data_IF_581500151827
#
_entry.id   IF_581500151827
#
_cell.length_a   1.000
_cell.length_b   1.000
_cell.length_c   1.000
_cell.angle_alpha   90.00
_cell.angle_beta   90.00
_cell.angle_gamma   90.00
#
_symmetry.space_group_name_H-M   'P 1'
#
loop_
_entity.id
_entity.type
_entity.pdbx_description
1 polymer ?
#
# COMPACT_ATOMS: atom_id res chain seq x y z
N UNK A 1 76.82 3.60 29.78
CA UNK A 1 78.10 2.54 29.90
C UNK A 1 77.72 1.47 30.67
N UNK A 2 77.55 -0.08 29.96
CA UNK A 2 77.22 -0.74 31.24
C UNK A 2 78.02 -1.01 32.85
N UNK A 3 78.04 -1.11 33.78
CA UNK A 3 78.59 -1.77 34.98
C UNK A 3 79.36 -2.89 34.81
N UNK A 4 80.34 -2.64 35.14
CA UNK A 4 81.77 -3.48 35.08
C UNK A 4 81.19 -4.87 35.96
N UNK A 5 80.50 -4.96 36.64
CA UNK A 5 79.89 -6.34 37.04
C UNK A 5 78.91 -7.08 36.26
N UNK A 6 78.38 -6.35 35.28
CA UNK A 6 77.44 -6.81 34.83
C UNK A 6 78.34 -7.56 33.05
N UNK A 7 79.21 -7.00 33.05
CA UNK A 7 79.77 -7.15 31.84
C UNK A 7 80.65 -8.12 31.65
N UNK A 8 81.38 -8.53 33.11
CA UNK A 8 81.97 -10.05 33.22
C UNK A 8 80.64 -11.16 33.00
N UNK A 9 79.88 -10.63 33.77
CA UNK A 9 78.46 -11.57 33.75
C UNK A 9 78.04 -11.88 32.61
N UNK A 10 78.15 -10.75 31.56
CA UNK A 10 77.58 -10.89 30.17
C UNK A 10 78.58 -11.85 29.16
N UNK A 11 79.86 -11.82 29.83
CA UNK A 11 80.99 -12.48 28.76
C UNK A 11 81.09 -14.10 29.13
N UNK A 12 80.70 -14.29 30.24
CA UNK A 12 80.94 -15.57 30.91
C UNK A 12 79.83 -16.71 30.71
N UNK A 13 78.55 -15.84 30.13
CA UNK A 13 77.21 -17.02 29.92
C UNK A 13 77.73 -17.04 28.29
N UNK A 14 78.55 -16.40 27.61
CA UNK A 14 78.84 -16.84 25.82
C UNK A 14 79.45 -18.00 25.83
N UNK A 15 80.52 -18.25 26.93
CA UNK A 15 81.74 -19.03 26.85
C UNK A 15 81.21 -20.29 27.18
N UNK A 16 79.96 -20.54 28.22
CA UNK A 16 79.39 -22.05 28.50
C UNK A 16 78.73 -22.97 27.49
N UNK A 17 78.27 -21.85 26.37
CA UNK A 17 77.42 -22.50 25.08
C UNK A 17 78.29 -22.50 23.89
N UNK A 18 79.66 -23.34 23.29
CA UNK A 18 80.49 -22.84 22.46
C UNK A 18 80.00 -22.58 20.31
N UNK A 19 79.32 -21.35 21.09
CA UNK A 19 78.84 -21.12 19.67
C UNK A 19 78.86 -19.13 19.76
N UNK A 20 79.27 -18.71 18.51
CA UNK A 20 79.59 -16.93 18.48
C UNK A 20 77.81 -16.72 18.40
N UNK A 21 77.15 -16.28 19.35
CA UNK A 21 75.83 -15.74 19.43
C UNK A 21 75.97 -14.59 19.67
N UNK A 22 76.53 -13.33 18.10
CA UNK A 22 76.00 -12.23 18.17
C UNK A 22 74.72 -11.50 19.26
N UNK A 23 75.04 -10.61 19.76
CA UNK A 23 73.78 -10.10 20.67
C UNK A 23 72.49 -9.54 19.23
N UNK A 24 71.47 -10.46 19.65
CA UNK A 24 70.17 -9.91 19.04
C UNK A 24 69.55 -8.41 18.82
N UNK A 25 69.60 -8.34 17.96
CA UNK A 25 69.08 -6.83 17.54
C UNK A 25 67.82 -6.67 18.04
N UNK A 26 67.43 -5.53 19.62
CA UNK A 26 66.48 -5.37 19.77
C UNK A 26 65.52 -4.74 18.72
N UNK A 27 64.81 -5.33 18.08
CA UNK A 27 63.57 -4.57 17.51
C UNK A 27 62.75 -3.55 17.82
N UNK A 28 62.53 -2.22 17.64
CA UNK A 28 62.25 -1.30 17.80
C UNK A 28 61.09 -1.15 18.22
N UNK A 29 60.35 -1.09 19.81
CA UNK A 29 59.17 -1.26 20.29
C UNK A 29 58.18 -0.31 19.61
N UNK A 30 57.47 -0.74 18.08
CA UNK A 30 56.53 0.00 18.22
C UNK A 30 55.95 1.07 18.87
N UNK A 31 55.64 2.07 19.03
CA UNK A 31 55.62 2.81 20.00
C UNK A 31 53.73 3.12 19.38
N UNK A 32 53.07 2.95 20.24
CA UNK A 32 51.65 3.09 20.19
C UNK A 32 51.28 4.04 19.99
N UNK A 33 50.65 4.22 18.37
CA UNK A 33 50.24 5.27 18.20
C UNK A 33 48.77 5.86 19.30
N UNK A 34 49.11 7.12 19.90
CA UNK A 34 48.42 7.54 20.97
C UNK A 34 47.32 8.43 20.01
N UNK A 35 45.99 7.80 20.23
CA UNK A 35 44.66 8.42 19.61
C UNK A 35 44.69 9.62 19.80
N UNK A 36 45.14 10.31 18.81
CA UNK A 36 45.40 11.67 19.47
C UNK A 36 43.79 12.44 18.18
N UNK A 37 42.40 12.70 19.04
CA UNK A 37 41.25 13.28 18.29
C UNK A 37 41.78 14.26 17.98
N UNK A 38 41.86 15.19 16.75
CA UNK A 38 42.11 16.08 16.46
C UNK A 38 40.82 16.87 16.79
N UNK A 39 40.41 18.78 16.68
CA UNK A 39 39.48 19.21 16.95
C UNK A 39 39.13 19.39 16.16
N UNK A 40 38.96 19.27 14.51
CA UNK A 40 38.30 19.22 13.66
C UNK A 40 37.05 17.96 13.79
N UNK A 41 38.22 16.38 14.37
CA UNK A 41 37.07 15.79 14.50
C UNK A 41 35.60 15.51 15.51
N UNK A 42 36.07 16.74 16.71
CA UNK A 42 35.39 16.73 17.77
C UNK A 42 34.22 17.65 17.28
N UNK A 43 34.49 18.80 16.34
CA UNK A 43 33.13 19.13 15.32
C UNK A 43 33.07 18.34 14.79
N UNK A 44 33.25 17.50 13.65
CA UNK A 44 32.62 16.60 13.10
C UNK A 44 31.32 15.92 14.04
N UNK A 45 32.07 15.29 15.14
CA UNK A 45 31.28 14.49 15.73
C UNK A 45 30.18 15.36 16.46
N UNK A 46 30.17 16.14 16.53
CA UNK A 46 29.34 17.25 17.10
C UNK A 46 28.39 17.79 15.96
N UNK A 47 28.35 17.68 14.90
CA UNK A 47 27.68 18.01 13.76
C UNK A 47 27.09 17.03 13.46
N UNK A 48 27.55 15.20 13.32
CA UNK A 48 26.71 13.92 13.20
C UNK A 48 25.94 13.89 13.96
N UNK A 49 25.85 14.44 15.78
CA UNK A 49 25.28 14.08 16.61
C UNK A 49 23.72 15.27 16.67
N UNK A 50 24.20 15.92 16.37
CA UNK A 50 22.79 17.07 15.58
C UNK A 50 22.23 16.73 14.53
N UNK A 51 22.69 15.91 13.45
CA UNK A 51 22.38 15.57 11.91
C UNK A 51 21.18 13.98 12.69
N UNK A 52 21.85 13.24 13.65
CA UNK A 52 21.05 12.55 14.29
C UNK A 52 20.07 12.99 14.66
N UNK A 53 20.21 13.89 15.20
CA UNK A 53 18.99 14.54 16.60
C UNK A 53 18.07 15.25 15.44
N UNK A 54 18.36 15.60 14.15
CA UNK A 54 17.08 16.12 13.53
C UNK A 54 16.61 15.17 12.34
N UNK A 55 17.04 13.98 12.98
CA UNK A 55 16.82 12.65 11.66
C UNK A 55 15.55 12.22 12.78
N UNK A 56 15.78 12.07 14.03
CA UNK A 56 15.16 11.21 15.06
C UNK A 56 13.88 12.56 15.22
N UNK A 57 13.73 13.53 15.02
CA UNK A 57 12.52 14.50 15.30
C UNK A 57 11.75 14.09 13.83
N UNK A 58 12.64 14.19 13.14
CA UNK A 58 11.67 14.22 11.58
C UNK A 58 10.97 12.81 11.37
N UNK A 59 11.43 11.78 12.32
CA UNK A 59 10.83 10.61 12.22
C UNK A 59 9.46 10.75 13.05
N UNK A 60 9.95 11.29 14.13
CA UNK A 60 8.59 11.26 14.90
C UNK A 60 7.58 11.88 14.17
N UNK A 61 7.63 13.41 13.41
CA UNK A 61 6.65 13.98 12.43
C UNK A 61 5.71 13.31 11.72
N UNK A 62 6.78 12.47 10.43
CA UNK A 62 6.53 11.88 9.86
C UNK A 62 5.33 10.74 10.31
N UNK A 63 5.56 9.89 11.86
CA UNK A 63 5.08 8.85 11.93
C UNK A 63 3.69 9.95 12.84
N UNK A 64 3.72 10.99 13.29
CA UNK A 64 2.51 11.55 13.72
C UNK A 64 1.56 11.66 12.19
N UNK A 65 2.19 12.45 11.27
CA UNK A 65 1.05 12.60 10.04
C UNK A 65 0.39 11.42 9.13
N UNK A 66 1.81 10.68 9.64
CA UNK A 66 1.24 9.03 9.03
C UNK A 66 0.09 8.30 9.86
N UNK A 67 -0.09 8.68 11.04
CA UNK A 67 -1.15 8.37 11.48
C UNK A 67 -2.36 8.88 11.81
N UNK A 68 -2.10 9.85 11.83
CA UNK A 68 -3.78 11.27 11.10
C UNK A 68 -4.17 11.01 9.68
N UNK A 69 -3.38 10.48 8.64
CA UNK A 69 -3.82 9.78 7.31
C UNK A 69 -4.47 8.92 7.59
N UNK A 70 -3.82 7.87 8.37
CA UNK A 70 -4.06 6.41 8.41
C UNK A 70 -5.42 6.65 9.13
N UNK A 71 -6.39 7.95 10.66
CA UNK A 71 -7.02 8.34 10.88
C UNK A 71 -8.44 8.24 9.89
N UNK A 72 -7.95 9.64 8.63
CA UNK A 72 -8.58 9.73 8.00
C UNK A 72 -9.47 8.92 7.15
N UNK A 73 -8.38 7.99 6.75
CA UNK A 73 -8.50 6.99 5.32
C UNK A 73 -9.58 5.87 6.10
N UNK A 74 -9.49 5.63 7.47
CA UNK A 74 -10.72 4.88 8.08
C UNK A 74 -11.56 5.07 8.77
N UNK A 75 -11.61 6.82 8.70
CA UNK A 75 -12.97 7.66 8.96
C UNK A 75 -14.08 7.64 7.54
N UNK A 76 -13.14 7.60 6.52
CA UNK A 76 -13.86 7.61 5.12
C UNK A 76 -14.06 6.19 4.64
N UNK A 77 -13.35 5.54 4.87
CA UNK A 77 -13.90 4.01 4.97
C UNK A 77 -15.18 3.77 5.59
N UNK A 78 -15.11 4.09 6.92
CA UNK A 78 -16.09 4.02 7.24
C UNK A 78 -17.79 4.47 6.60
N UNK A 79 -16.89 5.77 6.62
CA UNK A 79 -18.43 6.93 6.12
C UNK A 79 -18.95 6.09 4.09
N UNK A 80 -18.31 5.86 3.61
CA UNK A 80 -18.10 4.99 2.46
C UNK A 80 -19.03 3.51 2.58
N UNK A 81 -19.06 2.83 3.88
CA UNK A 81 -19.63 1.57 4.15
C UNK A 81 -20.96 2.17 4.54
N UNK A 82 -21.27 2.99 5.16
CA UNK A 82 -22.53 3.79 5.82
C UNK A 82 -23.09 3.78 4.39
N UNK A 83 -22.81 4.59 3.84
CA UNK A 83 -23.28 4.96 2.31
C UNK A 83 -24.05 3.90 1.45
N UNK A 84 -22.83 2.87 1.45
CA UNK A 84 -23.27 1.35 0.65
C UNK A 84 -24.35 1.09 1.44
N UNK A 85 -24.68 0.39 2.18
CA UNK A 85 -25.76 0.03 3.27
C UNK A 85 -27.07 0.77 3.36
N UNK A 86 -26.55 2.16 2.80
CA UNK A 86 -27.80 2.88 3.03
C UNK A 86 -28.18 2.54 1.17
N UNK A 87 -27.51 2.51 0.18
CA UNK A 87 -28.26 1.87 -0.94
C UNK A 87 -28.46 0.95 -1.20
N UNK A 88 -27.96 -0.24 -0.01
CA UNK A 88 -28.52 -1.15 -0.06
C UNK A 88 -29.76 -1.61 0.50
N UNK A 89 -29.89 -0.69 1.45
CA UNK A 89 -31.35 -0.89 2.09
C UNK A 89 -32.11 -0.08 1.07
N UNK A 90 -32.07 1.30 0.90
CA UNK A 90 -32.91 1.70 -0.43
C UNK A 90 -33.32 0.81 -1.53
N UNK A 91 -32.30 0.23 -2.00
CA UNK A 91 -32.29 -0.99 -3.04
C UNK A 91 -33.16 -2.23 -2.73
N UNK A 92 -33.55 -2.76 -1.34
CA UNK A 92 -34.46 -3.85 -0.90
C UNK A 92 -35.54 -3.28 -1.05
N UNK A 93 -35.88 -1.60 0.02
CA UNK A 93 -37.10 -1.12 -0.04
C UNK A 93 -37.84 -0.93 -1.55
N UNK A 94 -36.76 -0.95 -2.73
CA UNK A 94 -37.64 -0.66 -3.98
C UNK A 94 -37.78 -1.55 -4.69
N UNK A 95 -37.16 -2.83 -4.17
CA UNK A 95 -37.70 -4.37 -4.71
C UNK A 95 -38.36 -5.03 -4.24
N UNK A 96 -38.62 -4.68 -2.56
CA UNK A 96 -40.45 -4.58 -2.34
C UNK A 96 -41.29 -3.98 -2.87
N UNK A 97 -41.36 -2.80 -3.19
CA UNK A 97 -42.03 -1.83 -3.55
C UNK A 97 -42.34 -2.50 -4.92
N UNK A 98 -41.50 -2.95 -5.89
CA UNK A 98 -41.43 -3.33 -7.25
C UNK A 98 -42.00 -4.67 -7.72
N UNK A 99 -42.01 -5.25 -6.00
CA UNK A 99 -42.42 -7.01 -6.17
C UNK A 99 -43.91 -6.78 -6.52
N UNK A 100 -43.87 -7.42 -7.84
CA UNK A 100 -44.89 -7.46 -8.48
C UNK A 100 -46.25 -7.64 -7.56
N UNK A 101 -45.97 -8.93 -6.35
CA UNK A 101 -47.20 -9.32 -5.32
C UNK A 101 -47.36 -7.64 -4.93
N UNK A 102 -46.89 -7.02 -4.00
CA UNK A 102 -46.81 -5.80 -3.44
C UNK A 102 -47.80 -4.92 -4.31
N UNK A 103 -47.55 -4.74 -5.85
CA UNK A 103 -47.81 -4.17 -7.22
C UNK A 103 -49.53 -4.25 -7.28
N UNK A 104 -49.90 -6.01 -7.19
CA UNK A 104 -50.81 -6.61 -7.23
C UNK A 104 -51.72 -6.23 -6.11
N UNK A 105 -51.50 -7.04 -4.94
CA UNK A 105 -52.16 -6.11 -3.97
C UNK A 105 -52.49 -4.64 -3.60
N UNK A 106 -51.62 -3.81 -3.82
CA UNK A 106 -52.07 -2.58 -4.00
C UNK A 106 -53.17 -2.33 -4.73
N UNK A 107 -52.94 -2.91 -6.86
CA UNK A 107 -54.30 -2.30 -7.27
C UNK A 107 -55.29 -3.64 -6.78
N UNK A 108 -55.11 -4.55 -6.78
CA UNK A 108 -56.39 -5.08 -5.99
C UNK A 108 -57.04 -4.63 -4.83
N UNK A 109 -56.65 -4.31 -3.68
CA UNK A 109 -57.23 -3.64 -2.70
C UNK A 109 -57.17 -2.50 -2.27
N UNK A 110 -56.28 -1.57 -3.03
CA UNK A 110 -56.52 0.07 -2.73
C UNK A 110 -56.92 0.76 -4.33
N UNK A 111 -56.78 0.37 -5.65
CA UNK A 111 -57.39 0.59 -6.37
C UNK A 111 -58.28 0.27 -7.18
N UNK A 112 -59.01 -1.31 -6.34
CA UNK A 112 -59.95 -1.77 -6.94
C UNK A 112 -59.85 -2.69 -8.24
N UNK A 113 -58.48 -2.81 -8.79
CA UNK A 113 -58.35 -2.96 -9.90
C UNK A 113 -58.36 -5.13 -10.29
N UNK A 114 -59.29 -5.79 -10.58
CA UNK A 114 -59.48 -7.00 -11.29
C UNK A 114 -58.41 -7.32 -11.92
N UNK A 115 -57.83 -9.09 -11.87
CA UNK A 115 -57.47 -9.49 -12.62
C UNK A 115 -58.09 -10.04 -13.78
N UNK A 116 -57.75 -9.99 -15.11
CA UNK A 116 -59.13 -10.00 -16.04
C UNK A 116 -58.20 -12.17 -15.99
N UNK A 117 -59.64 -12.40 -16.89
CA UNK A 117 -59.42 -13.91 -17.01
C UNK A 117 -58.78 -14.12 -18.56
N UNK A 118 -58.38 -15.48 -18.54
CA UNK A 118 -57.76 -15.73 -19.62
C UNK A 118 -58.51 -15.81 -21.39
N UNK A 119 -60.23 -15.36 -21.07
CA UNK A 119 -60.59 -15.10 -22.31
C UNK A 119 -61.18 -14.12 -22.46
N UNK A 120 -60.28 -13.01 -22.01
CA UNK A 120 -60.61 -11.70 -22.29
C UNK A 120 -59.88 -10.88 -22.41
N UNK A 121 -58.49 -11.34 -23.10
CA UNK A 121 -57.41 -11.11 -23.84
C UNK A 121 -57.33 -10.83 -24.68
N UNK A 122 -57.82 -9.46 -25.48
CA UNK A 122 -57.91 -9.48 -27.26
C UNK A 122 -56.44 -8.79 -27.48
N UNK A 123 -55.72 -9.68 -28.71
CA UNK A 123 -54.51 -9.73 -28.96
C UNK A 123 -54.60 -8.78 -29.81
N UNK A 124 -54.56 -7.82 -30.05
CA UNK A 124 -53.82 -7.06 -30.88
C UNK A 124 -53.54 -7.63 -32.04
N UNK A 125 -54.02 -8.05 -33.30
CA UNK A 125 -53.25 -8.37 -34.32
C UNK A 125 -52.58 -7.33 -35.16
N UNK A 126 -51.47 -7.46 -36.00
CA UNK A 126 -50.68 -6.57 -36.72
C UNK A 126 -52.08 -6.70 -38.17
N UNK A 127 -52.04 -5.05 -38.71
CA UNK A 127 -53.49 -5.03 -39.28
C UNK A 127 -52.79 -5.69 -40.35
N UNK A 128 -53.41 -6.89 -40.85
CA UNK A 128 -53.11 -7.56 -42.23
C UNK A 128 -52.40 -6.08 -43.35
N UNK A 129 -51.79 -6.64 -44.17
CA UNK A 129 -50.64 -5.80 -45.30
C UNK A 129 -51.68 -5.11 -45.79
N UNK A 130 -51.50 -3.72 -45.96
CA UNK A 130 -52.75 -2.93 -46.71
C UNK A 130 -52.50 -3.63 -47.93
N UNK A 131 -54.06 -3.87 -48.50
CA UNK A 131 -54.69 -4.49 -49.61
C UNK A 131 -53.56 -3.87 -50.80
N UNK A 132 -53.15 -4.90 -51.63
CA UNK A 132 -52.34 -4.70 -52.72
C UNK A 132 -52.32 -3.56 -53.20
N UNK A 133 -50.91 -2.94 -53.25
CA UNK A 133 -50.88 -1.27 -53.55
C UNK A 133 -51.97 -1.11 -55.00
N UNK A 134 -52.69 0.06 -54.66
CA UNK A 134 -54.02 0.36 -55.81
C UNK A 134 -53.24 0.67 -56.89
N UNK A 135 -51.77 0.73 -57.17
CA UNK A 135 -51.03 0.59 -58.49
C UNK A 135 -51.08 -0.26 -58.83
N UNK A 136 -50.76 -1.47 -58.81
CA UNK A 136 -50.75 -2.92 -58.99
C UNK A 136 -52.21 -3.05 -59.85
N UNK A 137 -53.20 -2.90 -59.00
CA UNK A 137 -54.90 -2.90 -59.38
C UNK A 137 -55.19 -2.34 -60.61
N UNK A 138 -54.44 -1.08 -60.37
CA UNK A 138 -54.61 -0.46 -62.09
C UNK A 138 -53.94 -0.58 -63.26
N UNK A 139 -52.47 -1.10 -62.59
CA UNK A 139 -52.02 -1.72 -63.76
C UNK A 139 -52.52 -3.23 -64.17
N UNK A 140 -53.14 -3.84 -63.45
CA UNK A 140 -53.99 -5.33 -64.08
C UNK A 140 -55.06 -4.72 -64.84
N UNK A 141 -55.92 -3.94 -64.13
CA UNK A 141 -57.10 -3.48 -65.26
C UNK A 141 -56.54 -2.80 -66.38
N UNK A 142 -55.30 -2.26 -66.25
CA UNK A 142 -55.16 -1.44 -67.44
C UNK A 142 -54.65 -2.30 -68.86
N UNK A 143 -53.87 -3.28 -68.49
CA UNK A 143 -53.12 -4.06 -69.51
C UNK A 143 -54.32 -5.55 -69.84
N UNK A 144 -55.64 -5.53 -68.83
CA UNK A 144 -56.74 -6.68 -69.34
C UNK A 144 -57.94 -5.84 -70.69
#
# INVERSE_FOLDING_TARGET
MMPAEKWYEYQDNYKKYGFDMKPKKTKPVKQKKKNSVTPKDRVAMMFFTIVIGALCISVIITTAYAASVKYEINKVIKDNAVITGEIENLTVQLNRANNIQTIERRAVTELGMMYPNPNEFIYVKPAEEPIKDFALLLKEEAYN
#
